data_IF_583663725773
#
_entry.id   IF_583663725773
#
_cell.length_a   1.000
_cell.length_b   1.000
_cell.length_c   1.000
_cell.angle_alpha   90.00
_cell.angle_beta   90.00
_cell.angle_gamma   90.00
#
_symmetry.space_group_name_H-M   'P 1'
#
loop_
_entity.id
_entity.type
_entity.pdbx_description
1 polymer ?
#
# COMPACT_ATOMS: atom_id res chain seq x y z
N UNK A 1 7.14 15.84 -10.39
CA UNK A 1 6.53 14.93 -10.57
C UNK A 1 5.55 14.31 -9.88
N UNK A 2 4.48 13.86 -9.90
CA UNK A 2 3.42 13.13 -8.77
C UNK A 2 4.19 11.93 -8.44
N UNK A 3 4.55 12.15 -6.74
CA UNK A 3 4.97 10.59 -6.18
C UNK A 3 3.82 9.68 -6.39
N UNK A 4 3.53 8.54 -6.76
CA UNK A 4 2.82 7.66 -6.47
C UNK A 4 3.54 6.57 -5.11
N UNK A 5 2.30 6.84 -3.99
CA UNK A 5 2.57 6.35 -2.92
C UNK A 5 1.61 5.01 -2.91
N UNK A 6 1.62 3.99 -2.59
CA UNK A 6 0.66 2.88 -2.04
C UNK A 6 0.22 3.26 -0.30
N UNK A 7 -0.48 2.90 0.59
CA UNK A 7 -0.97 3.15 2.21
C UNK A 7 0.09 1.71 2.32
N UNK A 8 0.92 2.00 3.66
CA UNK A 8 2.04 1.12 4.48
C UNK A 8 0.79 0.31 5.07
N UNK A 9 1.51 -0.69 5.62
CA UNK A 9 0.78 -1.61 7.03
C UNK A 9 -0.76 -1.63 6.50
N UNK A 10 -1.16 -1.86 7.74
CA UNK A 10 -2.78 -2.24 7.69
C UNK A 10 -3.51 -1.94 7.24
N UNK A 11 -3.71 -0.32 6.51
CA UNK A 11 -4.15 0.43 5.79
C UNK A 11 -3.88 -0.63 4.51
N UNK A 12 -2.82 -1.20 3.65
CA UNK A 12 -2.58 -2.24 2.86
C UNK A 12 -3.52 -3.25 2.43
N UNK A 13 -3.18 -3.70 3.91
CA UNK A 13 -4.21 -5.14 3.57
C UNK A 13 -5.44 -4.98 3.44
N UNK A 14 -5.88 -3.86 4.08
CA UNK A 14 -7.10 -3.06 4.01
C UNK A 14 -7.62 -3.12 2.56
N UNK A 15 -7.16 -2.42 1.95
CA UNK A 15 -7.41 -1.72 0.49
C UNK A 15 -7.09 -3.14 -0.27
N UNK A 16 -6.33 -3.78 0.02
CA UNK A 16 -6.05 -4.83 -0.90
C UNK A 16 -7.14 -5.91 -0.50
N UNK A 17 -7.65 -5.84 0.79
CA UNK A 17 -9.16 -6.79 0.71
C UNK A 17 -10.48 -6.45 -0.12
N UNK A 18 -10.31 -5.08 0.05
CA UNK A 18 -11.52 -4.53 -0.44
C UNK A 18 -11.54 -4.64 -2.14
N UNK A 19 -10.09 -4.27 -2.52
CA UNK A 19 -10.00 -4.22 -4.22
C UNK A 19 -10.34 -6.01 -4.86
N UNK A 20 -10.08 -6.94 -3.74
CA UNK A 20 -10.39 -8.28 -4.40
C UNK A 20 -12.05 -8.37 -3.82
N UNK A 21 -12.47 -7.68 -3.55
CA UNK A 21 -14.10 -7.77 -3.16
C UNK A 21 -14.62 -7.24 -4.41
N UNK A 22 -14.02 -5.86 -4.70
CA UNK A 22 -14.78 -5.58 -5.96
C UNK A 22 -14.62 -5.98 -7.12
N UNK A 23 -14.35 -7.36 -7.10
CA UNK A 23 -14.13 -8.14 -7.89
C UNK A 23 -14.51 -9.43 -8.24
N UNK A 24 -15.51 -9.69 -6.84
CA UNK A 24 -16.64 -11.04 -6.16
C UNK A 24 -15.28 -12.08 -5.95
N UNK A 25 -13.93 -11.81 -5.75
CA UNK A 25 -13.34 -12.51 -5.06
C UNK A 25 -13.04 -12.55 -4.01
N UNK A 26 -11.85 -13.26 -2.87
CA UNK A 26 -11.93 -12.98 -1.34
C UNK A 26 -9.93 -13.00 -1.90
N UNK A 27 -9.40 -12.86 -0.76
CA UNK A 27 -8.12 -12.38 -0.75
C UNK A 27 -7.84 -14.12 0.08
N UNK A 28 -8.96 -14.50 0.86
CA UNK A 28 -8.30 -15.90 0.51
C UNK A 28 -8.99 -17.21 -0.28
N UNK A 29 -9.76 -16.90 -1.14
CA UNK A 29 -10.02 -17.81 -2.42
C UNK A 29 -8.95 -17.34 -3.34
N UNK A 30 -8.31 -16.28 -3.22
CA UNK A 30 -6.92 -16.32 -4.53
C UNK A 30 -5.43 -16.43 -3.74
N UNK A 31 -5.29 -17.01 -2.21
CA UNK A 31 -4.42 -17.66 -1.59
C UNK A 31 -4.12 -18.88 -1.85
N UNK A 32 -5.41 -19.77 -1.64
CA UNK A 32 -6.15 -21.20 -1.75
C UNK A 32 -5.87 -21.42 -3.29
N UNK A 33 -6.06 -20.53 -4.61
CA UNK A 33 -5.93 -21.33 -5.74
C UNK A 33 -4.18 -21.14 -6.16
N UNK A 34 -3.60 -20.14 -5.27
CA UNK A 34 -1.89 -20.58 -5.47
C UNK A 34 -0.69 -21.07 -4.41
N UNK A 35 -2.18 -21.96 -3.61
CA UNK A 35 -1.39 -22.54 -2.05
C UNK A 35 -0.58 -21.43 -1.41
N UNK A 36 -0.56 -20.03 -1.40
CA UNK A 36 -0.29 -19.63 -0.47
C UNK A 36 -0.86 -19.19 0.72
N UNK A 37 -0.48 -19.12 2.09
CA UNK A 37 -1.02 -19.00 3.35
C UNK A 37 -1.38 -17.50 3.97
N UNK A 38 -2.93 -17.40 4.34
CA UNK A 38 -3.22 -16.14 4.20
C UNK A 38 -2.25 -15.03 5.19
N UNK A 39 -1.87 -16.22 6.04
CA UNK A 39 -0.53 -15.04 7.37
C UNK A 39 0.27 -15.07 6.52
N UNK A 40 1.12 -15.01 5.20
CA UNK A 40 1.79 -15.11 4.99
C UNK A 40 1.65 -13.81 3.50
N UNK A 41 0.48 -13.86 3.35
CA UNK A 41 -0.12 -12.09 2.33
C UNK A 41 -0.27 -11.35 3.39
N UNK A 42 -0.84 -11.64 4.73
CA UNK A 42 -0.85 -10.62 5.17
C UNK A 42 0.17 -9.82 5.96
N UNK A 43 1.48 -11.02 6.15
CA UNK A 43 2.64 -10.36 6.75
C UNK A 43 3.32 -9.92 5.79
N UNK A 44 3.47 -9.82 4.30
CA UNK A 44 3.82 -9.17 3.18
C UNK A 44 3.27 -8.11 3.17
N UNK A 45 1.59 -8.03 3.14
CA UNK A 45 1.17 -6.49 2.90
C UNK A 45 1.14 -5.77 3.94
N UNK A 46 1.31 -6.17 5.45
CA UNK A 46 1.64 -4.86 6.66
C UNK A 46 3.41 -4.73 6.79
N UNK A 47 3.67 -5.40 5.58
CA UNK A 47 5.77 -5.53 6.07
C UNK A 47 6.52 -6.03 7.20
N UNK A 48 5.97 -6.75 7.58
CA UNK A 48 6.50 -7.97 8.07
C UNK A 48 7.49 -8.97 7.90
N UNK A 49 6.93 -9.02 6.61
CA UNK A 49 7.90 -10.05 5.77
C UNK A 49 8.34 -8.96 4.69
N UNK A 50 10.27 -8.69 4.92
CA UNK A 50 11.08 -7.88 4.28
C UNK A 50 11.49 -8.51 3.57
N UNK A 51 11.91 -9.54 3.00
CA UNK A 51 12.56 -10.30 2.20
C UNK A 51 12.27 -10.42 0.62
N UNK A 52 12.63 -11.10 -0.25
CA UNK A 52 12.94 -11.26 -1.60
C UNK A 52 11.21 -11.52 -2.08
N UNK A 53 11.08 -12.86 -1.29
CA UNK A 53 10.04 -13.28 -1.81
C UNK A 53 8.53 -12.72 -1.27
N UNK A 54 8.29 -12.23 0.02
CA UNK A 54 7.57 -10.94 0.88
C UNK A 54 7.21 -10.14 -0.02
N UNK A 55 8.33 -9.48 -0.44
CA UNK A 55 8.10 -8.59 -1.86
C UNK A 55 7.02 -8.84 -2.81
N UNK A 56 7.93 -9.48 -3.48
CA UNK A 56 7.24 -10.21 -5.00
C UNK A 56 5.70 -10.61 -3.96
N UNK A 57 5.52 -11.59 -3.27
CA UNK A 57 4.19 -11.76 -2.69
C UNK A 57 3.42 -10.33 -2.98
N UNK A 58 4.02 -9.01 -1.83
CA UNK A 58 3.17 -7.70 -2.02
C UNK A 58 2.93 -7.14 -3.35
N UNK A 59 3.55 -7.03 -4.34
CA UNK A 59 3.76 -6.63 -5.82
C UNK A 59 2.53 -7.30 -6.08
N UNK A 60 2.48 -8.67 -6.39
CA UNK A 60 1.62 -9.83 -6.97
C UNK A 60 0.00 -9.26 -6.43
N UNK A 61 0.00 -8.83 -5.08
CA UNK A 61 -1.40 -9.07 -4.21
C UNK A 61 -1.86 -7.63 -4.61
N UNK A 62 -0.78 -6.08 -4.51
CA UNK A 62 -1.44 -5.24 -5.44
C UNK A 62 -2.00 -5.02 -6.39
N UNK A 63 -1.08 -5.81 -7.36
CA UNK A 63 -1.24 -5.80 -8.90
C UNK A 63 -2.67 -6.70 -8.47
N UNK A 64 -3.14 -7.92 -8.09
CA UNK A 64 -4.10 -8.57 -8.00
C UNK A 64 -5.63 -8.07 -7.66
N UNK A 65 -5.63 -7.38 -6.84
CA UNK A 65 -6.02 -6.80 -6.23
C UNK A 65 -6.85 -5.60 -6.92
N UNK A 66 -5.98 -4.94 -7.30
CA UNK A 66 -6.12 -3.56 -8.49
C UNK A 66 -6.28 -2.62 -7.64
N UNK A 67 -5.53 -2.67 -6.29
CA UNK A 67 -5.32 -1.45 -5.56
C UNK A 67 -4.88 -0.52 -6.63
N UNK A 68 -4.61 1.23 -6.20
CA UNK A 68 -4.44 2.25 -7.12
C UNK A 68 -3.61 2.69 -6.36
N UNK A 69 -2.47 3.51 -6.57
CA UNK A 69 -1.44 3.84 -5.53
C UNK A 69 -2.37 5.25 -5.27
N UNK A 70 -2.20 5.94 -4.47
CA UNK A 70 -2.72 7.24 -3.81
C UNK A 70 -1.44 8.72 -4.73
N UNK A 71 -2.12 8.44 -5.81
CA UNK A 71 -1.00 9.72 -6.34
C UNK A 71 -1.35 11.36 -5.26
N UNK A 72 -0.23 11.02 -4.49
CA UNK A 72 0.14 12.53 -3.95
C UNK A 72 0.63 13.88 -4.86
N UNK A 73 -0.59 14.64 -5.01
CA UNK A 73 -0.06 15.94 -5.63
C UNK A 73 0.59 16.24 -4.55
N UNK A 74 2.25 17.07 -4.89
CA UNK A 74 2.84 18.04 -4.20
C UNK A 74 1.95 18.90 -4.29
N UNK A 75 1.27 19.73 -3.68
CA UNK A 75 0.48 21.16 -3.70
C UNK A 75 1.48 21.92 -2.92
N UNK A 76 1.62 22.98 -3.86
CA UNK A 76 2.91 24.12 -3.37
C UNK A 76 2.36 24.87 -2.18
N UNK A 77 1.93 24.22 -1.28
CA UNK A 77 1.64 25.29 0.04
C UNK A 77 2.36 24.83 1.09
N UNK A 78 3.85 24.61 0.67
CA UNK A 78 4.95 24.43 1.83
C UNK A 78 5.88 26.10 1.16
N UNK A 79 5.02 26.69 1.36
CA UNK A 79 5.55 28.48 0.73
C UNK A 79 5.00 29.19 2.05
N UNK A 80 5.10 29.09 3.21
CA UNK A 80 5.11 29.56 4.27
C UNK A 80 6.97 29.75 4.80
N UNK A 81 6.93 29.96 4.09
CA UNK A 81 8.66 31.07 4.65
C UNK A 81 7.91 31.75 6.00
N UNK A 82 8.71 31.30 7.27
CA UNK A 82 8.30 32.41 8.61
C UNK A 82 9.18 33.30 8.24
N UNK A 83 8.96 34.55 8.04
CA UNK A 83 9.51 35.74 8.29
C UNK A 83 10.47 35.57 9.48
N UNK A 84 12.14 35.78 9.48
CA UNK A 84 12.45 35.75 10.80
C UNK A 84 12.15 36.90 11.71
N UNK A 85 11.50 37.11 12.62
CA UNK A 85 11.13 37.87 13.98
C UNK A 85 12.74 38.60 14.39
N UNK A 86 13.20 39.62 13.78
CA UNK A 86 14.40 40.53 13.95
C UNK A 86 13.84 40.65 15.40
N UNK A 87 15.35 40.43 16.45
CA UNK A 87 15.96 41.05 17.48
C UNK A 87 15.46 42.62 17.73
N UNK A 88 14.90 43.05 18.99
CA UNK A 88 14.95 44.24 19.59
C UNK A 88 15.16 43.72 20.72
#
# INVERSE_FOLDING_TARGET
>A
MPKTIFPVGERLYLEVRIGFLRREQTLSGWCRERGIAPCNARQALIGSWRGPKGQALKSELIQASGVEPLVVVPSDTDSLAEPGQAGQ
#
